data_IF_186537417539
#
_entry.id   IF_186537417539
#
_cell.length_a   1.000
_cell.length_b   1.000
_cell.length_c   1.000
_cell.angle_alpha   90.00
_cell.angle_beta   90.00
_cell.angle_gamma   90.00
#
_symmetry.space_group_name_H-M   'P 1'
#
loop_
_entity.id
_entity.type
_entity.pdbx_description
1 polymer ?
#
# COMPACT_ATOMS: atom_id res chain seq x y z
N UNK A 1 11.84 42.93 1.98
CA UNK A 1 13.03 42.21 1.57
C UNK A 1 12.89 40.76 0.82
N UNK A 2 13.29 40.74 -0.71
CA UNK A 2 13.30 40.06 -1.11
C UNK A 2 14.17 38.82 -1.28
N UNK A 3 14.00 37.77 -0.66
CA UNK A 3 14.77 36.39 -0.04
C UNK A 3 15.61 35.98 -1.12
N UNK A 4 16.80 36.32 -0.97
CA UNK A 4 17.94 35.42 -2.52
C UNK A 4 17.52 34.08 -2.25
N UNK A 5 17.11 33.44 -3.41
CA UNK A 5 17.32 32.49 -3.95
C UNK A 5 18.47 31.65 -3.93
N UNK A 6 18.86 30.83 -3.13
CA UNK A 6 20.11 30.16 -3.30
C UNK A 6 20.13 28.88 -4.01
N UNK A 7 21.21 29.15 -5.03
CA UNK A 7 20.99 27.86 -5.84
C UNK A 7 21.24 26.56 -4.80
N UNK A 8 20.53 25.31 -4.89
CA UNK A 8 20.90 24.42 -4.13
C UNK A 8 22.18 23.23 -4.84
N UNK A 9 22.67 22.63 -4.64
CA UNK A 9 23.56 21.59 -4.95
C UNK A 9 22.75 20.75 -5.94
N UNK A 10 22.80 19.99 -6.48
CA UNK A 10 22.71 18.62 -7.42
C UNK A 10 21.82 18.16 -6.56
N UNK A 11 22.85 17.34 -5.39
CA UNK A 11 22.46 16.24 -4.02
C UNK A 11 21.52 17.04 -3.53
N UNK A 12 21.53 18.23 -2.77
CA UNK A 12 20.78 18.83 -1.63
C UNK A 12 19.17 18.70 -2.23
N UNK A 13 18.19 17.51 -1.23
CA UNK A 13 16.99 17.41 -1.21
C UNK A 13 16.35 19.18 -1.10
N UNK A 14 15.48 18.26 -2.76
CA UNK A 14 14.42 20.03 -2.83
C UNK A 14 13.73 20.02 -2.00
N UNK A 15 14.13 20.96 -0.81
CA UNK A 15 12.91 20.90 0.62
C UNK A 15 12.04 21.99 -0.03
N UNK A 16 10.61 21.79 -0.56
CA UNK A 16 9.77 23.12 -0.16
C UNK A 16 10.16 23.70 1.23
N UNK A 17 9.95 25.15 1.16
CA UNK A 17 10.17 25.93 1.51
C UNK A 17 9.80 25.55 3.25
N UNK A 18 8.49 25.12 3.51
CA UNK A 18 7.19 24.53 4.37
C UNK A 18 7.09 24.09 5.07
N UNK A 19 8.22 22.68 4.29
CA UNK A 19 8.14 20.93 4.87
C UNK A 19 9.44 20.80 5.82
N UNK A 20 9.04 20.88 7.21
CA UNK A 20 10.40 20.30 8.25
C UNK A 20 10.80 19.09 8.07
N UNK A 21 11.58 18.78 8.29
CA UNK A 21 12.26 17.11 8.43
C UNK A 21 11.42 16.57 9.27
N UNK A 22 10.85 15.44 8.75
CA UNK A 22 9.65 14.60 9.42
C UNK A 22 10.50 14.19 10.84
N UNK A 23 9.76 14.37 12.01
CA UNK A 23 10.64 14.11 13.25
C UNK A 23 9.07 13.75 14.09
N UNK A 24 7.97 13.79 13.62
CA UNK A 24 6.66 12.75 14.15
C UNK A 24 5.94 12.09 13.34
N UNK A 25 5.24 11.35 14.05
CA UNK A 25 4.35 9.50 13.65
C UNK A 25 3.74 10.67 12.12
N UNK A 26 3.20 11.94 12.71
CA UNK A 26 2.52 12.74 11.53
C UNK A 26 3.22 13.13 10.21
N UNK A 27 4.53 13.21 10.22
CA UNK A 27 5.34 13.83 9.35
C UNK A 27 5.87 12.29 8.25
N UNK A 28 6.31 11.33 9.37
CA UNK A 28 6.10 10.05 8.26
C UNK A 28 5.13 9.51 7.64
N UNK A 29 3.65 9.59 7.98
CA UNK A 29 2.47 9.28 7.51
C UNK A 29 2.40 10.25 6.25
N UNK A 30 2.38 11.72 6.34
CA UNK A 30 2.48 12.88 5.67
C UNK A 30 3.23 13.00 4.41
N UNK A 31 4.62 12.18 4.59
CA UNK A 31 5.77 12.00 3.33
C UNK A 31 5.37 10.51 2.45
N UNK A 32 4.49 9.98 2.94
CA UNK A 32 3.98 8.46 2.21
C UNK A 32 5.24 7.50 2.90
N UNK A 33 5.72 7.72 3.97
CA UNK A 33 7.04 6.62 4.01
C UNK A 33 6.55 5.78 5.39
N UNK A 34 5.08 5.95 5.51
CA UNK A 34 4.52 4.72 6.21
C UNK A 34 3.23 3.98 5.23
N UNK A 35 3.41 4.17 4.28
CA UNK A 35 2.14 3.49 3.90
C UNK A 35 2.33 2.11 4.35
N UNK A 36 1.31 1.57 4.52
CA UNK A 36 0.65 0.11 5.30
C UNK A 36 1.23 -1.03 4.09
N UNK A 37 1.39 -2.22 4.81
CA UNK A 37 1.85 -3.35 4.59
C UNK A 37 1.10 -3.69 3.02
N UNK A 38 2.31 -3.50 2.04
CA UNK A 38 2.54 -4.26 1.00
C UNK A 38 2.91 -5.88 1.51
N UNK A 39 1.82 -6.46 1.80
CA UNK A 39 2.07 -8.27 1.87
C UNK A 39 2.00 -8.66 0.37
N UNK A 40 3.31 -9.05 0.35
CA UNK A 40 3.32 -10.15 -0.70
C UNK A 40 3.37 -11.50 0.49
N UNK A 41 1.82 -12.24 0.21
CA UNK A 41 1.83 -13.51 0.62
C UNK A 41 2.19 -14.26 -0.22
N UNK A 42 3.11 -14.95 0.16
CA UNK A 42 3.73 -16.72 -0.22
C UNK A 42 4.73 -16.71 0.73
N UNK A 43 5.20 -18.09 1.07
CA UNK A 43 4.01 -19.26 1.96
C UNK A 43 4.86 -18.98 3.33
N UNK A 44 4.10 -19.32 4.39
CA UNK A 44 4.26 -19.54 5.78
C UNK A 44 4.53 -18.70 6.64
N UNK A 45 3.66 -18.12 7.75
CA UNK A 45 3.50 -17.44 8.79
C UNK A 45 3.67 -17.87 9.69
N UNK A 46 4.29 -18.82 10.50
CA UNK A 46 4.53 -19.47 11.41
C UNK A 46 5.99 -19.63 12.25
N UNK A 47 6.52 -18.51 12.47
CA UNK A 47 7.89 -18.59 13.22
C UNK A 47 8.56 -16.89 13.65
N UNK A 48 7.57 -16.47 13.87
CA UNK A 48 7.78 -14.95 14.61
C UNK A 48 7.58 -14.38 15.34
N UNK A 49 7.20 -15.18 16.98
CA UNK A 49 6.71 -15.28 18.24
C UNK A 49 7.07 -16.65 18.76
N UNK A 50 8.41 -16.17 19.51
CA UNK A 50 8.92 -17.18 20.21
C UNK A 50 10.42 -16.05 20.85
N UNK A 51 9.76 -15.61 22.10
CA UNK A 51 10.48 -14.83 23.49
C UNK A 51 12.12 -14.91 23.26
N UNK A 52 12.15 -13.52 23.33
CA UNK A 52 13.56 -13.04 22.51
C UNK A 52 14.67 -13.18 23.87
N UNK A 53 14.78 -13.86 24.86
CA UNK A 53 15.76 -14.15 26.15
C UNK A 53 16.10 -15.66 26.22
N UNK A 54 15.67 -16.78 25.63
CA UNK A 54 16.40 -18.36 26.14
C UNK A 54 16.76 -18.38 24.02
N UNK A 55 17.82 -18.33 23.84
CA UNK A 55 18.74 -19.01 22.40
C UNK A 55 20.18 -19.49 22.75
N UNK A 56 19.50 -20.68 23.61
CA UNK A 56 20.60 -22.03 23.74
C UNK A 56 19.60 -22.70 23.47
N UNK A 57 20.30 -23.49 22.04
CA UNK A 57 20.41 -24.82 21.47
C UNK A 57 21.85 -25.37 20.88
N UNK A 58 22.45 -26.18 21.90
CA UNK A 58 23.61 -26.52 21.04
C UNK A 58 22.88 -27.89 19.98
N UNK A 59 23.11 -27.96 18.98
CA UNK A 59 22.85 -28.85 18.33
C UNK A 59 23.81 -30.44 18.25
N UNK A 60 23.10 -31.47 18.42
CA UNK A 60 23.62 -32.54 18.27
C UNK A 60 24.82 -32.61 17.02
N UNK A 61 25.78 -33.27 17.87
CA UNK A 61 26.87 -33.59 16.91
C UNK A 61 27.08 -33.73 15.18
N UNK A 62 25.97 -34.87 15.47
CA UNK A 62 25.11 -35.30 13.87
C UNK A 62 24.87 -34.02 13.52
N UNK A 63 24.17 -33.57 13.74
CA UNK A 63 23.43 -32.34 13.06
C UNK A 63 24.56 -31.24 13.07
N UNK A 64 25.39 -30.77 13.33
CA UNK A 64 26.71 -30.01 13.25
C UNK A 64 27.40 -30.13 12.21
N UNK A 65 27.37 -31.68 11.46
CA UNK A 65 28.18 -32.13 10.65
C UNK A 65 27.69 -31.95 9.13
N UNK A 66 26.43 -31.83 9.46
CA UNK A 66 25.22 -32.19 8.30
C UNK A 66 25.18 -30.50 7.49
N UNK A 67 24.90 -29.64 8.81
CA UNK A 67 25.14 -28.42 8.64
C UNK A 67 26.31 -27.28 7.98
N UNK A 68 27.29 -28.25 8.00
CA UNK A 68 28.62 -27.59 7.46
C UNK A 68 28.94 -28.23 5.83
N UNK A 69 28.26 -29.51 5.32
CA UNK A 69 28.30 -29.79 4.34
C UNK A 69 27.22 -29.57 3.22
N UNK A 70 26.19 -28.71 4.06
CA UNK A 70 25.05 -27.74 3.48
C UNK A 70 25.44 -26.43 3.42
N UNK A 71 26.70 -25.54 3.51
CA UNK A 71 26.76 -24.32 3.82
C UNK A 71 25.84 -23.31 4.68
N UNK A 72 24.90 -23.98 5.14
CA UNK A 72 23.73 -23.14 6.19
C UNK A 72 24.72 -22.28 7.02
N UNK A 73 25.25 -21.21 6.82
CA UNK A 73 25.76 -20.30 7.73
C UNK A 73 24.29 -19.39 8.65
N UNK A 74 24.64 -19.38 10.18
CA UNK A 74 23.72 -19.43 11.55
C UNK A 74 23.76 -18.18 11.73
N UNK A 75 23.22 -17.09 10.63
CA UNK A 75 23.40 -15.48 11.27
C UNK A 75 22.36 -14.85 10.10
N UNK A 76 20.99 -15.00 10.80
CA UNK A 76 19.76 -14.57 10.27
C UNK A 76 18.80 -15.68 9.89
N UNK A 77 17.64 -15.42 10.33
CA UNK A 77 16.31 -16.58 11.04
C UNK A 77 15.86 -16.75 9.91
N UNK A 78 16.51 -17.31 8.39
CA UNK A 78 15.98 -17.92 7.42
C UNK A 78 15.07 -17.31 6.57
N UNK A 79 14.87 -15.63 6.79
CA UNK A 79 13.81 -14.89 6.08
C UNK A 79 15.07 -13.77 5.57
N UNK A 80 14.23 -13.52 4.11
CA UNK A 80 14.65 -12.70 2.94
C UNK A 80 14.41 -10.84 3.94
N UNK A 81 14.92 -10.22 3.82
CA UNK A 81 14.58 -8.78 4.51
C UNK A 81 13.74 -8.25 3.06
N UNK A 82 12.32 -7.75 3.34
CA UNK A 82 11.93 -7.01 2.36
C UNK A 82 11.96 -5.71 2.36
N UNK A 83 12.56 -4.96 1.62
CA UNK A 83 12.42 -3.68 1.70
C UNK A 83 11.70 -3.20 0.32
N UNK A 84 10.56 -2.13 0.17
CA UNK A 84 9.23 -1.79 -0.74
C UNK A 84 10.29 0.00 -0.73
N UNK A 85 10.24 -0.10 -2.60
CA UNK A 85 10.30 1.70 -2.86
C UNK A 85 9.46 1.98 -3.68
N UNK A 86 8.27 2.52 -3.02
CA UNK A 86 7.28 3.62 -3.18
C UNK A 86 7.85 4.52 -4.66
N UNK A 87 7.16 4.92 -5.89
CA UNK A 87 8.03 5.59 -6.92
C UNK A 87 6.33 6.09 -7.12
N UNK A 88 5.95 6.91 -6.10
CA UNK A 88 4.26 7.25 -6.92
C UNK A 88 4.35 8.88 -7.37
N UNK A 89 3.55 9.13 -8.11
CA UNK A 89 3.39 9.70 -9.40
C UNK A 89 3.82 8.91 -10.64
N UNK A 90 4.23 8.16 -11.15
CA UNK A 90 4.60 6.89 -11.93
C UNK A 90 6.51 7.09 -12.23
N UNK A 91 6.71 6.53 -12.58
CA UNK A 91 8.10 6.10 -13.09
C UNK A 91 8.48 5.66 -13.94
N UNK A 92 9.53 6.01 -14.83
CA UNK A 92 9.87 5.42 -16.05
C UNK A 92 10.82 4.08 -16.19
N UNK A 93 9.87 3.23 -15.12
CA UNK A 93 10.81 1.43 -15.24
C UNK A 93 10.99 1.05 -16.37
N UNK A 94 9.80 0.91 -17.40
CA UNK A 94 10.27 -0.01 -18.45
C UNK A 94 10.43 0.82 -19.65
N UNK A 95 11.77 0.04 -20.00
CA UNK A 95 12.25 0.71 -21.51
C UNK A 95 13.23 1.83 -21.15
N UNK A 96 13.39 3.26 -20.59
CA UNK A 96 14.50 3.80 -20.47
C UNK A 96 15.48 3.56 -19.10
N UNK A 97 14.64 2.24 -18.14
CA UNK A 97 15.72 1.83 -17.04
C UNK A 97 15.61 0.72 -16.96
N UNK A 98 14.94 -0.45 -16.66
CA UNK A 98 14.43 -1.73 -17.41
C UNK A 98 14.36 -1.99 -18.61
N UNK A 99 14.80 -3.33 -18.98
CA UNK A 99 14.49 -3.98 -20.10
C UNK A 99 12.92 -4.48 -19.86
N UNK A 100 12.08 -4.59 -20.90
CA UNK A 100 11.00 -5.20 -21.01
C UNK A 100 10.40 -5.58 -22.29
N UNK A 101 10.66 -6.62 -22.70
CA UNK A 101 10.45 -7.50 -23.70
C UNK A 101 8.87 -7.99 -23.90
N UNK A 102 8.73 -8.68 -25.27
CA UNK A 102 7.58 -9.20 -25.35
C UNK A 102 7.65 -10.60 -24.69
N UNK A 103 6.62 -11.78 -25.23
CA UNK A 103 6.34 -12.64 -24.51
C UNK A 103 7.69 -13.37 -24.15
N UNK A 104 8.68 -13.65 -25.54
CA UNK A 104 10.21 -14.31 -25.40
C UNK A 104 10.71 -13.37 -24.17
N UNK A 105 10.73 -12.84 -23.75
CA UNK A 105 11.53 -12.33 -22.68
C UNK A 105 11.84 -11.16 -22.78
N UNK A 106 12.82 -10.39 -21.92
CA UNK A 106 13.83 -9.24 -21.34
C UNK A 106 14.29 -8.88 -23.37
N UNK A 107 14.67 -9.99 -23.88
CA UNK A 107 15.44 -9.58 -25.23
C UNK A 107 14.62 -9.92 -26.49
N UNK A 108 13.40 -10.33 -26.32
CA UNK A 108 12.04 -10.37 -27.30
C UNK A 108 12.10 -8.99 -27.07
N UNK A 109 12.43 -7.85 -28.14
CA UNK A 109 12.61 -6.11 -28.24
C UNK A 109 11.64 -5.78 -28.48
N UNK A 110 11.02 -4.68 -27.85
CA UNK A 110 9.62 -4.10 -28.67
C UNK A 110 10.38 -3.57 -29.72
N UNK A 111 8.68 -2.80 -31.03
CA UNK A 111 9.63 -2.09 -32.10
C UNK A 111 10.00 -0.72 -31.90
N UNK A 112 10.52 0.29 -32.74
CA UNK A 112 11.29 1.57 -32.68
C UNK A 112 9.77 2.58 -32.11
N UNK A 113 8.34 2.09 -31.90
CA UNK A 113 7.34 2.95 -32.28
C UNK A 113 6.85 2.60 -30.25
N UNK A 114 7.24 1.01 -30.30
CA UNK A 114 7.21 0.53 -28.96
C UNK A 114 8.42 1.35 -27.53
N UNK A 115 9.25 1.55 -28.08
CA UNK A 115 10.33 2.17 -27.81
C UNK A 115 10.12 3.80 -27.25
N UNK A 116 9.30 4.39 -28.09
CA UNK A 116 9.39 5.88 -28.52
C UNK A 116 8.32 5.93 -27.13
N UNK A 117 7.09 5.21 -27.21
CA UNK A 117 6.14 5.04 -26.04
C UNK A 117 7.37 4.71 -24.91
N UNK A 118 7.61 4.95 -24.42
CA UNK A 118 8.74 4.26 -23.54
C UNK A 118 9.47 5.57 -22.94
N UNK A 119 9.38 6.67 -24.27
CA UNK A 119 10.31 7.91 -23.89
C UNK A 119 12.22 7.52 -24.12
N UNK A 120 12.06 6.24 -25.09
CA UNK A 120 13.47 6.25 -25.60
C UNK A 120 13.60 6.47 -26.92
N UNK A 121 14.42 7.46 -27.50
CA UNK A 121 14.57 8.02 -28.66
C UNK A 121 14.87 6.64 -29.71
N UNK A 122 14.66 6.74 -30.95
CA UNK A 122 15.05 5.87 -31.45
C UNK A 122 16.35 5.10 -32.52
N UNK A 123 17.23 5.85 -31.86
CA UNK A 123 18.49 5.73 -32.16
C UNK A 123 19.69 5.11 -30.27
N UNK A 124 18.50 5.08 -29.65
CA UNK A 124 19.36 4.43 -28.61
C UNK A 124 18.19 3.72 -28.09
N UNK A 125 17.79 3.32 -29.04
CA UNK A 125 16.54 1.41 -28.65
C UNK A 125 17.74 0.44 -28.30
N UNK A 126 17.52 -0.30 -27.34
CA UNK A 126 17.75 -1.58 -27.03
C UNK A 126 19.17 -2.53 -27.93
N UNK A 127 18.30 -3.25 -29.21
CA UNK A 127 18.68 -3.83 -30.57
C UNK A 127 19.73 -2.98 -31.05
N UNK A 128 19.73 -1.52 -31.32
CA UNK A 128 20.63 -0.79 -32.05
C UNK A 128 22.11 -0.68 -31.48
N UNK A 129 23.02 -0.58 -32.70
CA UNK A 129 24.42 -0.23 -32.00
C UNK A 129 24.53 1.22 -32.03
N UNK A 130 25.14 1.42 -30.38
CA UNK A 130 25.03 2.89 -30.06
C UNK A 130 25.85 4.14 -31.30
N UNK A 131 25.59 4.90 -31.94
CA UNK A 131 26.10 5.96 -32.69
C UNK A 131 27.24 6.25 -32.01
N UNK A 132 27.08 7.07 -30.86
CA UNK A 132 28.88 7.29 -30.29
C UNK A 132 29.48 6.60 -30.20
N UNK A 133 29.78 4.85 -29.59
CA UNK A 133 30.44 4.09 -29.72
C UNK A 133 31.01 2.99 -30.39
N UNK A 134 29.81 2.94 -31.85
CA UNK A 134 29.59 2.07 -32.56
C UNK A 134 30.03 0.73 -32.38
N UNK A 135 29.30 0.59 -30.65
CA UNK A 135 28.82 -0.81 -30.25
C UNK A 135 27.13 -1.03 -29.99
N UNK A 136 27.19 -2.08 -30.26
CA UNK A 136 25.53 -2.43 -29.26
C UNK A 136 25.87 -2.40 -28.00
N UNK A 137 26.05 -1.23 -27.35
CA UNK A 137 26.04 -1.30 -26.03
C UNK A 137 24.89 -0.96 -25.01
N UNK A 138 24.08 0.00 -25.56
CA UNK A 138 22.58 0.01 -25.15
C UNK A 138 22.41 -1.10 -23.42
N UNK A 139 23.05 -2.22 -23.93
CA UNK A 139 22.05 -3.07 -22.31
C UNK A 139 23.15 -3.37 -21.41
N UNK A 140 22.94 -3.31 -20.34
CA UNK A 140 23.18 -3.31 -18.93
C UNK A 140 22.61 -4.69 -18.22
N UNK A 141 24.16 -5.70 -18.17
CA UNK A 141 23.18 -7.07 -17.06
C UNK A 141 24.32 -7.33 -15.90
N UNK A 142 24.71 -6.34 -15.50
CA UNK A 142 25.70 -6.29 -14.16
C UNK A 142 24.81 -7.18 -13.62
N UNK A 143 23.75 -6.74 -13.20
CA UNK A 143 22.72 -6.96 -11.98
C UNK A 143 21.87 -8.47 -12.20
N UNK A 144 22.23 -9.21 -13.26
CA UNK A 144 21.45 -10.23 -13.30
C UNK A 144 19.81 -9.78 -14.26
N UNK A 145 19.40 -8.71 -14.15
CA UNK A 145 18.42 -8.23 -14.50
C UNK A 145 19.01 -6.95 -15.76
N UNK A 146 18.26 -7.19 -17.13
CA UNK A 146 18.54 -6.26 -18.14
C UNK A 146 18.02 -4.88 -18.01
N UNK A 147 19.47 -3.85 -17.97
CA UNK A 147 19.02 -2.41 -17.73
C UNK A 147 19.24 -2.12 -19.11
N UNK A 148 18.66 -0.69 -19.10
CA UNK A 148 19.08 0.30 -20.59
C UNK A 148 20.13 0.82 -20.03
N UNK A 149 21.30 0.98 -20.40
CA UNK A 149 23.32 1.04 -20.40
C UNK A 149 23.30 2.83 -19.27
N UNK A 150 21.89 3.17 -20.06
CA UNK A 150 21.94 5.00 -19.48
C UNK A 150 21.05 5.03 -18.16
N UNK A 151 20.19 4.05 -18.02
CA UNK A 151 19.46 4.13 -17.14
C UNK A 151 20.13 4.36 -15.21
N UNK A 152 19.37 5.91 -15.25
CA UNK A 152 19.77 6.13 -13.73
C UNK A 152 19.26 5.09 -12.41
N UNK A 153 18.57 4.28 -12.74
CA UNK A 153 18.13 3.30 -11.24
C UNK A 153 19.43 2.75 -11.30
N UNK A 154 20.16 1.90 -12.43
CA UNK A 154 21.32 1.45 -12.65
C UNK A 154 22.39 1.67 -12.01
N UNK A 155 22.67 3.00 -12.46
CA UNK A 155 23.91 3.95 -12.24
C UNK A 155 23.99 4.67 -10.36
N UNK A 156 22.46 4.68 -10.34
CA UNK A 156 22.57 5.10 -8.62
C UNK A 156 22.72 3.48 -7.93
N UNK A 157 22.46 2.51 -8.40
CA UNK A 157 22.69 1.35 -7.92
C UNK A 157 23.91 0.50 -7.54
N UNK A 158 24.95 0.82 -9.01
CA UNK A 158 26.11 0.68 -8.87
C UNK A 158 27.18 1.99 -8.25
N UNK A 159 26.57 3.09 -8.00
CA UNK A 159 27.22 4.14 -7.52
C UNK A 159 27.36 3.51 -6.12
N UNK A 160 26.64 2.35 -5.20
CA UNK A 160 26.37 2.23 -3.76
C UNK A 160 27.04 1.05 -3.82
N UNK A 161 26.58 -0.28 -4.87
CA UNK A 161 26.69 -1.77 -4.68
C UNK A 161 28.68 -1.72 -5.08
N UNK A 162 29.12 -2.32 -4.15
CA UNK A 162 30.30 -3.17 -4.57
C UNK A 162 30.11 -4.35 -5.31
N UNK A 163 31.26 -4.39 -6.52
CA UNK A 163 31.38 -5.12 -7.87
C UNK A 163 31.34 -6.46 -7.13
N UNK A 164 32.11 -6.78 -6.05
CA UNK A 164 31.45 -8.60 -5.76
C UNK A 164 29.61 -8.76 -5.40
N UNK A 165 29.10 -7.18 -4.93
CA UNK A 165 27.78 -7.26 -4.27
C UNK A 165 27.28 -7.64 -5.86
N UNK A 166 27.20 -6.72 -6.87
CA UNK A 166 26.41 -6.94 -8.00
C UNK A 166 26.67 -7.88 -8.50
N UNK A 167 28.01 -8.80 -8.91
CA UNK A 167 27.62 -10.30 -9.06
C UNK A 167 26.87 -10.90 -8.47
N UNK A 168 26.49 -10.95 -7.51
CA UNK A 168 25.54 -11.68 -6.47
C UNK A 168 24.13 -10.95 -6.30
N UNK A 169 23.71 -10.19 -7.03
CA UNK A 169 22.19 -9.69 -7.82
C UNK A 169 22.03 -10.70 -9.32
N UNK A 170 20.58 -10.57 -9.01
CA UNK A 170 19.34 -10.77 -10.06
C UNK A 170 18.36 -10.69 -9.67
N UNK A 171 17.78 -10.29 -11.04
CA UNK A 171 16.36 -9.85 -10.78
C UNK A 171 15.30 -10.27 -11.68
N UNK A 172 13.93 -9.81 -11.34
CA UNK A 172 13.02 -9.98 -12.52
C UNK A 172 12.23 -8.61 -13.00
N UNK A 173 11.53 -8.70 -13.84
CA UNK A 173 10.62 -7.38 -14.33
C UNK A 173 9.24 -8.27 -14.65
N UNK A 174 7.87 -7.68 -13.69
CA UNK A 174 7.00 -8.26 -13.71
C UNK A 174 6.34 -6.81 -14.23
N UNK A 175 5.82 -6.91 -15.84
CA UNK A 175 4.70 -5.63 -16.50
C UNK A 175 3.64 -6.01 -15.87
N UNK A 176 3.20 -4.59 -15.09
CA UNK A 176 1.74 -4.40 -14.65
C UNK A 176 0.99 -3.97 -15.97
N UNK A 177 -0.11 -4.01 -15.37
CA UNK A 177 -1.26 -3.94 -16.66
C UNK A 177 -2.01 -2.53 -16.48
N UNK A 178 -2.33 -1.50 -17.80
CA UNK A 178 -2.49 -0.75 -17.80
C UNK A 178 -4.16 -0.62 -17.86
N UNK A 179 -4.52 -0.33 -16.83
CA UNK A 179 -5.90 0.40 -16.34
C UNK A 179 -6.72 0.86 -17.28
N UNK A 180 -6.21 1.83 -18.08
CA UNK A 180 -6.65 3.28 -19.30
C UNK A 180 -7.28 2.29 -20.18
N UNK A 181 -7.10 0.76 -20.69
CA UNK A 181 -7.78 0.39 -21.73
C UNK A 181 -7.98 -0.64 -20.96
N UNK A 182 -9.26 -0.91 -19.57
CA UNK A 182 -9.84 -2.09 -19.32
C UNK A 182 -10.70 -1.67 -19.74
N UNK A 183 -11.92 -2.43 -20.32
CA UNK A 183 -13.38 -2.10 -20.78
C UNK A 183 -14.27 -1.97 -19.49
N UNK A 184 -13.89 -2.79 -18.48
CA UNK A 184 -14.79 -2.80 -16.92
C UNK A 184 -14.30 -1.47 -16.23
N UNK A 185 -13.54 -0.97 -16.81
CA UNK A 185 -12.89 0.13 -15.60
C UNK A 185 -13.37 1.70 -16.35
N UNK A 186 -12.38 2.05 -17.71
CA UNK A 186 -13.01 3.25 -17.80
C UNK A 186 -14.41 2.54 -18.88
N UNK A 187 -15.28 4.28 -18.86
CA UNK A 187 -16.71 4.10 -19.18
C UNK A 187 -17.49 3.50 -18.41
N UNK A 188 -17.79 2.25 -17.68
CA UNK A 188 -18.44 2.00 -16.90
C UNK A 188 -18.32 2.32 -15.81
N UNK A 189 -17.20 2.41 -15.04
CA UNK A 189 -16.74 2.88 -13.22
C UNK A 189 -16.46 4.73 -13.24
N UNK A 190 -15.22 5.06 -14.80
CA UNK A 190 -15.23 6.05 -14.83
C UNK A 190 -15.95 6.89 -16.22
N UNK A 191 -16.40 7.98 -16.33
CA UNK A 191 -16.05 8.10 -17.63
C UNK A 191 -14.95 8.37 -18.37
N UNK A 192 -14.89 8.42 -19.40
CA UNK A 192 -13.33 8.85 -20.36
C UNK A 192 -12.80 10.01 -19.93
N UNK A 193 -13.87 11.17 -19.92
CA UNK A 193 -13.47 12.33 -19.39
C UNK A 193 -13.03 12.75 -17.82
N UNK A 194 -13.53 11.80 -17.08
CA UNK A 194 -13.73 11.74 -15.87
C UNK A 194 -11.99 10.90 -15.92
N UNK A 195 -11.54 10.09 -16.37
CA UNK A 195 -10.77 8.79 -16.57
C UNK A 195 -9.35 9.81 -16.49
N UNK A 196 -9.52 10.90 -17.43
CA UNK A 196 -8.48 11.92 -18.14
C UNK A 196 -7.99 12.70 -17.41
N UNK A 197 -9.04 13.58 -16.93
CA UNK A 197 -8.96 15.01 -15.75
C UNK A 197 -8.35 14.45 -14.33
N UNK A 198 -8.71 13.35 -13.74
CA UNK A 198 -8.48 13.09 -12.22
C UNK A 198 -7.24 12.32 -12.28
N UNK A 199 -6.39 12.97 -11.79
CA UNK A 199 -4.80 11.73 -11.51
C UNK A 199 -5.54 10.72 -10.48
N UNK A 200 -6.27 11.18 -9.36
CA UNK A 200 -6.64 10.42 -8.39
C UNK A 200 -7.45 8.31 -8.70
N UNK A 201 -8.39 9.16 -9.70
CA UNK A 201 -8.89 8.06 -10.14
C UNK A 201 -7.96 7.32 -11.18
N UNK A 202 -6.75 7.63 -12.17
CA UNK A 202 -6.03 6.97 -12.81
C UNK A 202 -4.97 6.02 -11.45
N UNK A 203 -5.27 7.15 -10.40
CA UNK A 203 -4.34 6.15 -9.53
C UNK A 203 -5.19 5.04 -8.69
N UNK A 204 -6.12 5.13 -8.62
CA UNK A 204 -7.27 3.90 -7.83
C UNK A 204 -7.58 2.98 -8.61
N UNK A 205 -7.35 3.06 -10.53
CA UNK A 205 -8.17 1.81 -11.49
C UNK A 205 -6.47 1.39 -11.48
N UNK A 206 -5.30 1.88 -11.20
CA UNK A 206 -4.30 0.95 -11.04
C UNK A 206 -4.06 -0.12 -9.99
N UNK A 207 -3.63 0.45 -8.86
CA UNK A 207 -4.29 -0.21 -7.42
C UNK A 207 -5.32 -1.25 -7.55
N UNK A 208 -6.45 -1.16 -7.73
CA UNK A 208 -7.81 -1.85 -7.35
C UNK A 208 -7.43 -2.54 -8.49
N UNK A 209 -6.67 -2.64 -9.92
CA UNK A 209 -7.03 -3.76 -10.77
C UNK A 209 -5.91 -4.94 -10.58
N UNK A 210 -4.23 -4.29 -10.20
CA UNK A 210 -3.51 -5.01 -9.83
C UNK A 210 -4.35 -5.77 -8.55
N UNK A 211 -4.80 -5.70 -7.28
CA UNK A 211 -5.24 -6.24 -6.53
C UNK A 211 -6.10 -7.06 -6.61
N UNK A 212 -7.48 -6.88 -7.84
CA UNK A 212 -9.07 -7.03 -7.94
C UNK A 212 -8.47 -8.39 -9.00
N UNK A 213 -7.63 -8.40 -10.16
CA UNK A 213 -7.63 -9.16 -10.55
C UNK A 213 -6.13 -10.52 -10.35
N UNK A 214 -5.76 -10.26 -8.80
CA UNK A 214 -5.20 -11.25 -8.19
C UNK A 214 -3.22 -11.28 -8.67
N UNK A 215 -2.71 -9.92 -9.11
CA UNK A 215 -1.57 -9.74 -8.93
C UNK A 215 -0.99 -9.22 -8.08
N UNK A 216 -1.50 -8.84 -7.11
CA UNK A 216 -0.94 -8.47 -5.71
C UNK A 216 -1.94 -9.00 -4.57
N UNK A 217 -1.83 -9.54 -3.27
CA UNK A 217 -2.50 -9.73 -2.34
C UNK A 217 -3.04 -8.83 -1.79
N UNK A 218 -2.58 -7.77 -1.56
CA UNK A 218 -3.01 -6.44 -1.17
C UNK A 218 -2.60 -5.43 -1.96
N UNK A 219 -2.73 -4.37 -1.69
CA UNK A 219 -2.92 -2.38 -2.18
C UNK A 219 -2.93 -1.63 -1.65
N UNK A 220 -2.30 -0.07 -1.22
CA UNK A 220 -2.57 0.79 -0.84
C UNK A 220 -2.80 2.19 -1.34
N UNK A 221 -4.06 2.76 -1.72
CA UNK A 221 -3.93 3.81 -2.44
C UNK A 221 -4.25 4.98 -1.71
N UNK A 222 -3.25 6.02 -1.65
CA UNK A 222 -2.81 6.77 -1.06
C UNK A 222 -3.07 8.09 -1.73
N UNK A 223 -3.69 9.02 -0.96
CA UNK A 223 -4.76 10.13 -1.43
C UNK A 223 -4.21 11.16 -0.51
N UNK A 224 -3.52 12.31 -1.06
CA UNK A 224 -3.23 13.61 -0.73
C UNK A 224 -3.93 14.81 -0.13
N UNK A 225 -4.09 16.10 0.78
CA UNK A 225 -4.78 16.73 0.92
C UNK A 225 -5.79 16.57 2.14
N UNK A 226 -5.97 15.97 3.08
CA UNK A 226 -6.91 15.05 3.95
C UNK A 226 -7.08 15.92 5.09
N UNK A 227 -5.94 16.73 5.35
CA UNK A 227 -5.51 18.04 6.18
C UNK A 227 -6.27 19.51 6.00
N UNK A 228 -8.20 18.72 6.71
CA UNK A 228 -9.20 20.15 6.70
C UNK A 228 -9.27 20.93 7.34
N UNK A 229 -8.51 21.52 8.53
CA UNK A 229 -8.47 22.55 9.87
C UNK A 229 -7.70 23.60 8.93
N UNK A 230 -8.52 24.05 7.31
CA UNK A 230 -7.94 25.28 7.07
C UNK A 230 -9.41 26.31 7.55
N UNK A 231 -10.38 26.25 7.78
CA UNK A 231 -11.72 27.13 7.79
C UNK A 231 -12.50 26.76 6.55
N UNK A 232 -11.76 25.89 5.41
CA UNK A 232 -12.60 25.26 4.55
C UNK A 232 -13.85 24.48 4.30
N UNK A 233 -14.58 24.03 4.74
CA UNK A 233 -15.44 23.23 4.57
C UNK A 233 -16.01 22.72 3.19
N UNK A 234 -16.36 23.59 2.40
CA UNK A 234 -16.82 23.05 0.71
C UNK A 234 -15.19 21.91 0.25
N UNK A 235 -14.07 23.19 0.42
CA UNK A 235 -13.02 21.89 0.32
C UNK A 235 -12.67 20.16 0.45
N UNK A 236 -12.55 20.40 1.25
CA UNK A 236 -12.59 18.59 2.55
C UNK A 236 -13.91 18.15 1.51
N UNK A 237 -15.13 18.62 1.37
CA UNK A 237 -16.76 17.89 1.12
C UNK A 237 -16.09 17.46 -0.48
N UNK A 238 -14.94 18.24 -1.20
CA UNK A 238 -15.46 18.09 -2.45
C UNK A 238 -14.20 17.05 -2.58
N UNK A 239 -13.17 16.89 -1.49
CA UNK A 239 -12.03 15.94 -1.38
C UNK A 239 -12.68 14.55 -0.82
N UNK A 240 -13.34 14.51 0.06
CA UNK A 240 -14.09 13.26 0.76
C UNK A 240 -14.97 12.89 -0.37
N UNK A 241 -16.03 13.40 -1.26
CA UNK A 241 -16.63 12.96 -2.67
C UNK A 241 -15.60 12.16 -3.40
N UNK A 242 -13.98 12.72 -3.44
CA UNK A 242 -13.54 12.50 -4.58
C UNK A 242 -12.84 10.76 -3.66
N UNK A 243 -12.66 10.85 -2.41
CA UNK A 243 -12.33 9.87 -2.02
C UNK A 243 -13.20 9.01 -2.10
N UNK A 244 -14.62 9.03 -1.80
CA UNK A 244 -15.94 8.43 -1.81
C UNK A 244 -16.08 8.00 -3.29
N UNK A 245 -15.78 8.68 -4.17
CA UNK A 245 -15.83 7.64 -5.28
C UNK A 245 -15.19 6.49 -6.09
N UNK A 246 -13.13 7.14 -5.79
CA UNK A 246 -12.80 6.23 -5.23
C UNK A 246 -13.08 5.01 -4.84
N UNK A 247 -13.62 4.93 -3.75
CA UNK A 247 -13.62 3.75 -2.53
C UNK A 247 -15.30 2.77 -3.50
N UNK A 248 -15.82 3.95 -4.18
CA UNK A 248 -16.79 3.29 -4.71
C UNK A 248 -16.54 2.03 -6.11
N UNK A 249 -15.44 2.95 -6.64
CA UNK A 249 -15.24 2.68 -7.71
C UNK A 249 -13.91 0.85 -7.68
N UNK A 250 -13.45 0.72 -6.76
CA UNK A 250 -12.83 -0.33 -6.02
C UNK A 250 -14.23 -1.12 -6.11
N UNK A 251 -15.11 -1.12 -5.33
CA UNK A 251 -15.96 -1.98 -4.81
C UNK A 251 -16.71 -2.50 -5.82
N UNK A 252 -17.16 -1.71 -6.68
CA UNK A 252 -17.61 -1.71 -8.21
C UNK A 252 -16.78 -2.30 -9.48
N UNK A 253 -15.41 -2.17 -9.40
CA UNK A 253 -15.05 -3.71 -9.82
C UNK A 253 -15.20 -4.69 -9.28
N UNK A 254 -14.60 -5.05 -8.04
CA UNK A 254 -14.60 -6.07 -7.42
C UNK A 254 -16.26 -7.18 -7.96
N UNK A 255 -17.40 -6.29 -7.96
CA UNK A 255 -18.25 -6.49 -8.14
C UNK A 255 -18.71 -7.08 -9.76
N UNK A 256 -17.94 -6.40 -10.88
CA UNK A 256 -17.36 -6.80 -12.02
C UNK A 256 -17.12 -7.86 -12.57
N UNK A 257 -15.83 -8.40 -11.53
CA UNK A 257 -15.18 -9.52 -12.00
C UNK A 257 -16.09 -10.00 -10.66
N UNK A 258 -16.71 -10.22 -10.14
CA UNK A 258 -17.19 -11.41 -9.38
C UNK A 258 -16.09 -11.92 -7.86
N UNK A 259 -15.45 -11.20 -7.35
CA UNK A 259 -14.83 -10.96 -6.48
C UNK A 259 -14.83 -10.69 -5.09
N UNK A 260 -14.59 -11.00 -4.24
CA UNK A 260 -15.17 -10.24 -2.95
C UNK A 260 -13.81 -9.91 -2.29
N UNK A 261 -14.40 -8.43 -1.63
CA UNK A 261 -13.70 -7.41 -1.41
C UNK A 261 -13.52 -6.89 0.36
N UNK A 262 -12.56 -6.30 0.83
CA UNK A 262 -12.39 -5.54 2.23
C UNK A 262 -12.02 -4.53 1.88
N UNK A 263 -12.10 -3.63 2.32
CA UNK A 263 -11.92 -2.06 1.93
C UNK A 263 -11.17 -1.39 2.91
N UNK A 264 -10.51 -1.11 3.44
CA UNK A 264 -10.21 -0.56 4.77
C UNK A 264 -9.78 0.88 4.55
N UNK A 265 -10.19 2.10 4.84
CA UNK A 265 -10.64 3.48 5.35
C UNK A 265 -10.24 3.94 6.70
N UNK A 266 -8.66 4.73 6.98
CA UNK A 266 -8.12 5.38 7.64
C UNK A 266 -7.73 6.45 7.58
N UNK A 267 -7.63 7.34 8.64
CA UNK A 267 -6.61 8.41 8.48
C UNK A 267 -5.88 8.72 9.46
N UNK A 268 -5.05 10.14 9.46
CA UNK A 268 -3.63 10.29 10.52
C UNK A 268 -4.64 11.03 11.52
N UNK A 269 -5.76 11.40 11.75
CA UNK A 269 -6.44 12.15 12.79
C UNK A 269 -7.95 12.46 12.56
N UNK A 270 -8.69 13.41 13.03
CA UNK A 270 -9.96 13.83 13.02
C UNK A 270 -9.67 15.36 13.43
N UNK A 271 -10.61 16.06 12.70
CA UNK A 271 -10.98 17.40 12.71
C UNK A 271 -11.92 18.27 13.68
N UNK A 272 -12.05 19.41 13.98
CA UNK A 272 -12.54 19.90 15.25
C UNK A 272 -13.19 20.97 14.50
N UNK A 273 -14.72 21.71 14.55
CA UNK A 273 -15.30 22.63 13.95
C UNK A 273 -15.31 23.72 15.33
N UNK A 274 -14.93 25.00 14.88
CA UNK A 274 -15.60 25.84 16.40
C UNK A 274 -16.65 26.43 16.14
N UNK A 275 -18.00 25.92 14.93
CA UNK A 275 -19.08 26.21 15.43
C UNK A 275 -19.40 27.28 13.97
N UNK A 276 -18.51 27.58 13.06
CA UNK A 276 -19.10 28.34 11.98
C UNK A 276 -19.32 27.80 11.23
N UNK A 277 -20.33 28.41 10.17
CA UNK A 277 -20.93 27.56 9.63
C UNK A 277 -20.20 28.23 7.96
N UNK A 278 -20.53 27.07 7.19
CA UNK A 278 -20.09 27.20 5.53
C UNK A 278 -21.19 26.99 4.79
N UNK A 279 -22.20 28.06 4.13
CA UNK A 279 -23.15 28.03 3.99
C UNK A 279 -23.26 28.11 2.39
N UNK A 280 -21.41 27.64 1.87
CA UNK A 280 -21.52 27.97 0.40
C UNK A 280 -22.82 26.47 -0.34
N UNK A 281 -22.67 26.37 -1.60
CA UNK A 281 -23.87 25.13 -1.88
C UNK A 281 -22.97 23.32 -1.59
N UNK A 282 -21.20 23.78 -1.77
CA UNK A 282 -20.92 22.92 -1.35
C UNK A 282 -20.82 22.30 0.13
N UNK A 283 -20.49 23.49 1.13
CA UNK A 283 -20.43 23.51 2.59
C UNK A 283 -21.57 23.02 3.24
N UNK A 284 -23.01 23.40 2.11
CA UNK A 284 -23.62 22.18 3.06
C UNK A 284 -24.48 23.17 4.20
N UNK A 285 -23.89 23.97 4.50
CA UNK A 285 -24.37 24.57 5.80
C UNK A 285 -23.81 23.95 7.49
N UNK A 286 -22.31 22.96 6.77
CA UNK A 286 -21.85 22.48 7.78
C UNK A 286 -20.77 23.03 8.27
N UNK A 287 -20.85 22.72 9.68
CA UNK A 287 -19.34 23.54 10.42
C UNK A 287 -17.90 23.21 9.70
N UNK A 288 -17.40 24.48 9.78
CA UNK A 288 -15.71 24.65 9.39
C UNK A 288 -15.45 24.01 10.27
N UNK A 289 -14.19 23.15 9.99
CA UNK A 289 -12.96 22.34 10.49
C UNK A 289 -12.15 23.74 10.71
N UNK A 290 -11.33 23.85 11.95
CA UNK A 290 -10.53 24.84 12.29
C UNK A 290 -9.49 24.29 13.03
N UNK A 291 -9.17 23.46 13.59
CA UNK A 291 -8.30 22.66 14.20
C UNK A 291 -8.18 20.80 13.96
N UNK A 292 -7.21 20.48 14.27
CA UNK A 292 -6.68 19.11 14.52
C UNK A 292 -7.87 18.38 16.01
N UNK A 293 -8.49 17.55 15.48
CA UNK A 293 -9.08 17.01 17.08
C UNK A 293 -8.54 15.19 17.74
N UNK A 294 -7.86 14.90 18.48
CA UNK A 294 -7.07 13.70 18.27
C UNK A 294 -8.10 12.43 19.38
N UNK A 295 -9.45 12.81 19.94
CA UNK A 295 -10.14 12.58 20.89
C UNK A 295 -11.34 11.95 19.88
N UNK A 296 -11.35 12.18 18.61
CA UNK A 296 -12.89 12.08 18.02
C UNK A 296 -12.21 11.34 16.39
N UNK A 297 -11.31 10.08 16.20
CA UNK A 297 -10.56 9.84 15.34
C UNK A 297 -11.30 8.38 15.10
N UNK A 298 -11.18 8.39 13.76
CA UNK A 298 -12.85 6.40 13.57
C UNK A 298 -11.42 6.20 12.23
N UNK A 299 -11.48 5.04 12.16
CA UNK A 299 -11.51 4.16 10.96
C UNK A 299 -12.79 3.50 10.13
N UNK A 300 -12.70 2.79 9.56
CA UNK A 300 -13.74 1.73 8.96
C UNK A 300 -13.62 0.62 7.83
N UNK A 301 -13.89 0.16 7.67
CA UNK A 301 -13.66 -0.80 6.63
C UNK A 301 -15.18 -1.78 6.14
N UNK A 302 -15.08 -1.87 4.72
CA UNK A 302 -16.27 -2.06 3.80
C UNK A 302 -15.97 -3.56 3.36
N UNK A 303 -17.33 -4.27 3.29
CA UNK A 303 -16.90 -5.93 2.63
C UNK A 303 -17.76 -5.90 1.59
N UNK A 304 -17.47 -6.19 0.44
CA UNK A 304 -18.18 -6.74 -0.68
C UNK A 304 -17.82 -8.16 -0.66
N UNK A 305 -19.07 -8.86 -0.98
CA UNK A 305 -19.22 -10.46 -1.45
C UNK A 305 -19.83 -10.35 -2.81
N UNK A 306 -19.52 -10.96 -3.62
CA UNK A 306 -20.44 -11.12 -4.67
C UNK A 306 -21.86 -11.99 -4.41
N UNK A 307 -21.96 -13.18 -3.36
CA UNK A 307 -22.75 -13.91 -3.19
C UNK A 307 -23.67 -13.62 -2.36
N UNK A 308 -23.78 -12.02 -2.12
CA UNK A 308 -25.00 -11.17 -1.20
C UNK A 308 -24.20 -10.40 -0.52
N UNK A 309 -24.66 -9.73 0.65
CA UNK A 309 -24.72 -8.85 1.33
C UNK A 309 -24.10 -9.12 2.78
N UNK A 310 -22.81 -8.83 3.39
CA UNK A 310 -22.22 -9.71 3.96
C UNK A 310 -23.24 -9.48 5.56
N UNK A 311 -23.35 -11.09 6.00
CA UNK A 311 -23.68 -11.16 7.43
C UNK A 311 -22.50 -10.49 8.81
N UNK A 312 -23.52 -9.73 9.36
CA UNK A 312 -22.72 -8.96 10.86
C UNK A 312 -22.63 -10.17 11.44
N UNK A 313 -21.51 -10.72 12.90
CA UNK A 313 -21.88 -11.49 13.40
C UNK A 313 -23.35 -11.42 14.46
N UNK A 314 -23.67 -13.04 15.24
CA UNK A 314 -24.61 -12.59 16.22
C UNK A 314 -25.80 -13.20 15.54
N UNK A 315 -27.04 -13.87 16.11
CA UNK A 315 -28.22 -14.11 15.77
C UNK A 315 -29.61 -13.65 15.94
N UNK A 316 -29.57 -12.59 16.60
CA UNK A 316 -30.78 -11.30 16.23
C UNK A 316 -30.14 -9.78 15.69
N UNK A 317 -31.20 -9.19 15.07
CA UNK A 317 -30.66 -7.91 14.34
C UNK A 317 -30.24 -6.60 15.35
N UNK A 318 -30.51 -6.93 16.79
CA UNK A 318 -29.50 -6.12 18.16
C UNK A 318 -28.36 -6.45 18.26
N UNK A 319 -28.12 -7.94 18.73
CA UNK A 319 -26.87 -8.45 18.07
C UNK A 319 -26.30 -8.03 17.05
N UNK A 320 -26.03 -8.25 15.89
CA UNK A 320 -25.74 -7.28 14.66
C UNK A 320 -25.54 -6.00 14.90
N UNK A 321 -26.28 -5.27 15.32
CA UNK A 321 -26.13 -4.11 15.28
C UNK A 321 -24.24 -3.74 16.35
N UNK A 322 -24.37 -4.47 17.59
CA UNK A 322 -22.93 -4.38 17.77
C UNK A 322 -21.92 -4.50 17.85
N UNK A 323 -22.10 -5.74 16.57
CA UNK A 323 -20.72 -6.18 15.28
C UNK A 323 -20.93 -5.15 14.50
N UNK A 324 -21.62 -4.30 13.92
CA UNK A 324 -21.69 -3.27 13.16
C UNK A 324 -20.66 -1.70 13.58
N UNK A 325 -20.67 -2.14 14.92
CA UNK A 325 -19.28 -0.80 15.36
C UNK A 325 -18.58 -1.30 16.36
N UNK A 326 -17.27 -1.40 15.92
CA UNK A 326 -16.58 -1.50 17.59
C UNK A 326 -16.03 -0.63 18.25
N UNK A 327 -16.00 -0.39 19.44
CA UNK A 327 -16.05 0.52 20.32
C UNK A 327 -16.99 1.67 20.04
N UNK A 328 -17.07 2.51 20.92
CA UNK A 328 -17.96 3.79 20.52
C UNK A 328 -17.86 5.38 21.16
N UNK A 329 -18.10 6.26 20.90
CA UNK A 329 -17.96 7.04 21.10
C UNK A 329 -19.46 8.04 22.64
N UNK A 330 -18.55 8.45 23.13
CA UNK A 330 -19.38 9.25 24.56
C UNK A 330 -20.69 10.19 23.91
N UNK A 331 -21.20 10.81 24.96
CA UNK A 331 -22.25 11.57 24.22
C UNK A 331 -21.85 13.12 24.32
N UNK A 332 -20.16 13.54 24.28
CA UNK A 332 -19.63 14.55 24.06
C UNK A 332 -18.93 14.23 22.72
N UNK A 333 -19.24 13.50 22.07
CA UNK A 333 -18.34 13.12 20.99
C UNK A 333 -16.86 12.58 21.09
N UNK A 334 -16.24 12.37 21.94
CA UNK A 334 -15.32 11.63 22.54
C UNK A 334 -15.09 10.45 22.16
N UNK A 335 -14.16 9.86 21.79
CA UNK A 335 -13.85 8.13 21.71
C UNK A 335 -14.28 7.57 23.67
N UNK A 336 -14.46 7.18 23.35
CA UNK A 336 -14.44 6.14 24.75
C UNK A 336 -13.40 5.06 24.48
N UNK A 337 -12.01 4.99 25.21
CA UNK A 337 -10.92 4.87 24.99
C UNK A 337 -10.71 3.69 25.35
N UNK A 338 -11.67 3.31 27.10
CA UNK A 338 -11.70 1.92 27.32
C UNK A 338 -12.61 0.42 26.65
N UNK A 339 -12.97 1.53 25.81
CA UNK A 339 -14.46 0.32 24.50
C UNK A 339 -14.01 -0.52 23.97
N UNK A 340 -12.95 -0.37 23.48
CA UNK A 340 -11.71 -1.69 22.96
C UNK A 340 -10.49 -1.51 23.15
N UNK A 341 -9.67 -2.00 22.82
CA UNK A 341 -8.20 -2.28 22.74
C UNK A 341 -7.64 -1.08 21.31
N UNK A 342 -8.63 -1.52 21.01
CA UNK A 342 -7.92 -0.31 19.39
C UNK A 342 -8.23 1.08 19.78
N UNK A 343 -9.27 1.18 20.34
CA UNK A 343 -9.70 2.54 20.61
C UNK A 343 -8.42 3.88 20.61
N UNK A 344 -7.37 3.13 21.64
CA UNK A 344 -6.26 4.08 21.73
C UNK A 344 -4.87 3.58 21.37
N UNK A 345 -5.28 2.19 20.78
CA UNK A 345 -3.73 2.13 20.25
C UNK A 345 -3.54 1.54 18.62
N UNK A 346 -2.66 2.55 17.77
CA UNK A 346 -2.92 2.35 16.72
C UNK A 346 -2.60 1.41 15.54
N UNK A 347 -1.66 0.00 16.93
CA UNK A 347 -1.16 -1.32 17.13
C UNK A 347 -2.49 -1.86 17.19
N UNK A 348 -3.22 -1.74 18.04
CA UNK A 348 -4.33 -2.59 17.99
C UNK A 348 -5.27 -2.47 17.12
N UNK A 349 -5.53 -1.71 16.15
CA UNK A 349 -6.07 -0.81 15.66
C UNK A 349 -5.75 -2.00 14.49
N UNK A 350 -4.65 -2.58 13.95
CA UNK A 350 -3.99 -2.93 13.36
C UNK A 350 -4.54 -4.35 12.93
N UNK A 351 -3.92 -4.98 14.53
CA UNK A 351 -4.61 -6.20 14.93
C UNK A 351 -6.20 -6.66 14.54
N UNK A 352 -6.99 -5.25 14.94
CA UNK A 352 -8.28 -5.96 14.59
C UNK A 352 -8.80 -5.72 13.34
N UNK A 353 -8.10 -5.14 12.72
CA UNK A 353 -8.74 -4.57 10.82
C UNK A 353 -8.12 -6.51 10.71
N UNK A 354 -6.99 -6.86 10.72
CA UNK A 354 -6.24 -8.15 10.62
C UNK A 354 -6.88 -9.44 11.16
N UNK A 355 -8.16 -9.50 12.67
CA UNK A 355 -8.82 -10.34 13.11
C UNK A 355 -9.73 -10.35 12.38
N UNK A 356 -10.50 -9.41 11.91
CA UNK A 356 -11.45 -9.46 10.03
C UNK A 356 -11.50 -9.45 9.00
N UNK A 357 -10.29 -9.38 8.75
CA UNK A 357 -9.83 -10.08 7.33
C UNK A 357 -10.11 -11.95 7.54
N UNK A 358 -9.03 -12.07 8.78
CA UNK A 358 -9.24 -13.42 9.36
C UNK A 358 -10.47 -14.20 9.70
N UNK A 359 -11.60 -13.52 10.13
CA UNK A 359 -13.16 -13.42 10.18
C UNK A 359 -13.48 -13.75 8.99
N UNK A 360 -13.45 -13.01 8.37
CA UNK A 360 -14.21 -13.21 6.71
C UNK A 360 -13.66 -14.75 5.96
N UNK A 361 -12.84 -15.25 6.42
CA UNK A 361 -12.02 -16.71 6.10
C UNK A 361 -12.68 -17.64 7.10
N UNK A 362 -12.89 -17.40 8.28
CA UNK A 362 -13.58 -18.15 9.64
C UNK A 362 -12.15 -18.64 9.72
N UNK A 363 -11.38 -18.47 9.94
CA UNK A 363 -10.08 -18.09 10.55
C UNK A 363 -9.71 -17.53 11.96
N UNK A 364 -10.64 -16.61 12.65
CA UNK A 364 -10.55 -15.79 13.47
C UNK A 364 -10.26 -16.87 15.46
N UNK A 365 -10.75 -17.63 15.25
CA UNK A 365 -10.47 -18.86 16.07
C UNK A 365 -8.45 -18.97 16.05
N UNK A 366 -7.50 -18.88 14.92
CA UNK A 366 -6.29 -19.05 14.83
C UNK A 366 -5.66 -17.87 14.95
N UNK A 367 -6.22 -16.87 15.12
CA UNK A 367 -6.04 -15.51 15.75
C UNK A 367 -4.87 -15.91 16.71
N UNK A 368 -4.92 -15.86 17.77
CA UNK A 368 -4.18 -16.21 18.70
C UNK A 368 -3.15 -16.88 19.00
N UNK A 369 -2.85 -18.11 17.77
CA UNK A 369 -1.79 -18.83 17.72
C UNK A 369 -1.20 -18.48 16.33
N UNK A 370 -1.61 -17.13 15.78
CA UNK A 370 -0.53 -16.90 14.31
C UNK A 370 0.02 -15.41 15.12
N UNK A 371 -0.30 -14.87 16.37
CA UNK A 371 -0.43 -13.49 16.54
C UNK A 371 0.37 -13.49 17.87
N UNK A 372 1.22 -14.83 18.61
CA UNK A 372 1.40 -14.62 19.54
C UNK A 372 1.82 -13.15 20.47
N UNK A 373 1.22 -13.11 21.87
CA UNK A 373 1.48 -11.61 21.86
C UNK A 373 0.62 -10.45 21.42
N UNK A 374 -0.35 -10.86 20.84
CA UNK A 374 -1.19 -9.58 20.62
C UNK A 374 -2.04 -9.04 21.62
N UNK A 375 -2.38 -8.10 21.54
CA UNK A 375 -3.00 -6.70 22.77
C UNK A 375 -4.41 -6.55 22.53
N UNK A 376 -5.08 -7.90 21.78
CA UNK A 376 -6.82 -7.64 21.76
C UNK A 376 -7.27 -8.38 22.66
N UNK A 377 -6.77 -9.17 23.37
CA UNK A 377 -7.31 -10.01 24.71
C UNK A 377 -7.64 -11.33 24.26
N UNK A 378 -8.60 -11.70 25.28
CA UNK A 378 -8.71 -13.29 25.31
C UNK A 378 -9.61 -13.55 24.25
N UNK A 379 -10.33 -14.85 23.92
CA UNK A 379 -11.44 -15.16 22.90
C UNK A 379 -12.48 -14.43 22.93
N UNK A 380 -13.06 -14.38 24.17
CA UNK A 380 -14.14 -13.48 24.40
C UNK A 380 -14.36 -12.29 23.60
N UNK A 381 -13.53 -11.66 23.82
CA UNK A 381 -12.92 -9.92 23.29
C UNK A 381 -12.42 -10.20 21.93
N UNK A 382 -11.77 -11.07 21.54
CA UNK A 382 -11.87 -11.59 20.00
C UNK A 382 -13.07 -11.47 19.05
N UNK A 383 -14.20 -12.27 19.45
CA UNK A 383 -15.14 -12.39 19.01
C UNK A 383 -15.86 -11.18 19.30
N UNK A 384 -16.18 -10.19 20.25
CA UNK A 384 -16.29 -9.13 20.12
C UNK A 384 -16.24 -8.04 19.38
N UNK A 385 -14.38 -7.92 18.66
CA UNK A 385 -13.40 -7.40 17.97
C UNK A 385 -14.27 -7.92 16.48
N UNK A 386 -15.07 -8.99 16.45
CA UNK A 386 -15.63 -9.78 14.69
C UNK A 386 -16.85 -9.02 14.12
N UNK A 387 -16.57 -8.15 13.57
CA UNK A 387 -17.99 -8.13 12.98
C UNK A 387 -19.12 -8.53 12.17
N UNK A 388 -18.14 -9.29 10.97
CA UNK A 388 -18.54 -10.11 10.06
C UNK A 388 -18.70 -11.73 10.28
N UNK A 389 -20.07 -12.68 10.05
CA UNK A 389 -19.69 -14.34 9.35
C UNK A 389 -17.98 -14.17 8.47
N UNK A 390 -17.85 -15.55 8.25
CA UNK A 390 -17.38 -15.88 7.57
C UNK A 390 -18.17 -15.73 5.51
N UNK A 391 -17.36 -14.75 4.74
CA UNK A 391 -18.24 -14.70 3.36
C UNK A 391 -17.61 -16.09 2.31
N UNK A 392 -16.13 -16.32 2.92
CA UNK A 392 -15.25 -17.53 1.76
C UNK A 392 -14.52 -18.42 2.74
N UNK A 393 -14.62 -19.76 2.29
CA UNK A 393 -14.28 -20.83 2.74
C UNK A 393 -12.50 -21.24 2.65
N UNK A 394 -11.53 -20.54 2.07
CA UNK A 394 -10.32 -20.21 1.97
C UNK A 394 -9.87 -20.12 3.11
N UNK A 395 -7.97 -21.04 3.21
CA UNK A 395 -7.78 -21.01 4.44
C UNK A 395 -6.32 -19.96 3.55
N UNK A 396 -6.13 -18.52 5.15
CA UNK A 396 -5.18 -17.71 4.53
C UNK A 396 -3.76 -18.15 4.43
#
# INVERSE_FOLDING_TARGET
MKRRLRNLSPDAPLLYPDHPRPISRRDFIRQGLAAGLGAVTAPGLFGLFANPRQASAVLSSDLQALKQSCGIAVQGAGKIPFICFDLAGGANIAGSNVLVGRQGGQRDFLTTAGYSRLGLPGDMIPPLSNPDTGFSDFINSDLGLAFHSDSAFLRGILERVSPGTAASINGAVIPALNPSIDPDIVGPIFSQAEYDDEAEFRKTAAVMKLVLNGYAGAGTITMGGFDYHTGNRAVGEIRDLRAGRCMGACLEYAARLGVPLMLYCFSDGSVASNGSLDNSAEGRGKGVWTGDNSSTAASFFLVYNPAGRPALLGASPEQQAQHQQIGFFRGDGSVETASAPAANNVNLLVETVVLNYMALHGEQGRFGGLFPGHGLGNAALLDRLTAFQPIVSGTL
#
